data_IF_740699903079
#
_entry.id   IF_740699903079
#
_cell.length_a   1.000
_cell.length_b   1.000
_cell.length_c   1.000
_cell.angle_alpha   90.00
_cell.angle_beta   90.00
_cell.angle_gamma   90.00
#
_symmetry.space_group_name_H-M   'P 1'
#
loop_
_entity.id
_entity.type
_entity.pdbx_description
1 polymer ?
#
# COMPACT_ATOMS: atom_id res chain seq x y z
N UNK A 1 -10.15 -3.19 19.70
CA UNK A 1 -9.42 -2.99 21.06
C UNK A 1 -8.02 -3.01 20.22
N UNK A 2 -7.55 -4.34 19.56
CA UNK A 2 -6.66 -4.81 18.87
C UNK A 2 -5.72 -3.39 17.73
N UNK A 3 -6.99 -3.04 17.04
CA UNK A 3 -6.71 -1.61 15.85
C UNK A 3 -6.21 -0.38 16.74
N UNK A 4 -6.19 -0.19 17.95
CA UNK A 4 -5.80 0.67 18.85
C UNK A 4 -4.77 0.80 19.05
N UNK A 5 -4.35 -0.97 19.75
CA UNK A 5 -3.21 -1.47 20.17
C UNK A 5 -1.67 -1.33 18.92
N UNK A 6 -2.72 -1.56 17.88
CA UNK A 6 -1.83 -1.59 16.54
C UNK A 6 -1.21 -0.46 16.16
N UNK A 7 -1.75 0.68 16.51
CA UNK A 7 -1.46 1.58 15.92
C UNK A 7 -0.45 2.42 16.75
N UNK A 8 -1.16 2.35 18.20
CA UNK A 8 -0.07 3.19 19.42
C UNK A 8 1.18 2.19 19.73
N UNK A 9 0.97 0.57 19.30
CA UNK A 9 2.54 -0.17 19.22
C UNK A 9 3.34 -0.22 18.16
N UNK A 10 2.35 0.31 16.87
CA UNK A 10 3.17 0.51 15.96
C UNK A 10 4.28 1.15 16.03
N UNK A 11 4.73 2.14 16.64
CA UNK A 11 5.91 3.12 16.37
C UNK A 11 7.41 2.10 17.19
N UNK A 12 6.78 1.30 17.74
CA UNK A 12 7.64 0.50 18.55
C UNK A 12 8.80 -0.34 17.90
N UNK A 13 8.11 -0.48 16.42
CA UNK A 13 8.53 -1.57 15.42
C UNK A 13 9.10 -0.41 14.23
N UNK A 14 9.14 0.63 14.40
CA UNK A 14 10.02 1.50 14.05
C UNK A 14 11.63 1.46 13.86
N UNK A 15 12.42 1.20 12.50
CA UNK A 15 13.87 1.22 13.25
C UNK A 15 14.51 2.81 13.64
N UNK A 16 13.52 3.96 12.90
CA UNK A 16 13.86 5.08 13.84
C UNK A 16 13.89 5.28 15.41
N UNK A 17 12.44 4.55 16.30
CA UNK A 17 12.51 4.31 17.36
C UNK A 17 13.31 3.72 17.78
N UNK A 18 14.00 2.59 17.43
CA UNK A 18 15.26 1.80 18.02
C UNK A 18 16.35 3.01 18.42
N UNK A 19 16.63 3.58 17.16
CA UNK A 19 18.07 4.23 17.20
C UNK A 19 17.69 5.33 18.36
N UNK A 20 16.35 6.12 18.48
CA UNK A 20 16.19 7.40 19.56
C UNK A 20 15.85 6.92 20.97
N UNK A 21 15.29 5.29 20.85
CA UNK A 21 15.71 4.74 22.09
C UNK A 21 17.09 4.31 22.54
N UNK A 22 17.90 3.69 21.58
CA UNK A 22 19.04 3.07 22.04
C UNK A 22 19.88 4.36 22.75
N UNK A 23 19.63 5.62 21.54
CA UNK A 23 20.44 6.90 21.97
C UNK A 23 20.16 7.59 23.24
N UNK A 24 18.58 7.31 23.63
CA UNK A 24 18.47 8.39 24.83
C UNK A 24 18.59 7.45 26.29
N UNK A 25 18.19 6.33 26.11
CA UNK A 25 18.69 5.21 26.88
C UNK A 25 20.26 5.08 27.74
N UNK A 26 21.37 5.55 26.42
CA UNK A 26 22.49 5.84 26.43
C UNK A 26 22.95 7.19 27.69
N UNK A 27 21.98 7.68 27.64
CA UNK A 27 22.46 8.61 28.55
C UNK A 27 22.00 8.53 30.36
N UNK A 28 21.29 7.38 30.18
CA UNK A 28 20.92 6.51 31.28
C UNK A 28 21.79 5.74 32.31
N UNK A 29 23.30 5.12 31.54
CA UNK A 29 23.49 4.09 31.92
C UNK A 29 25.01 3.92 31.52
N UNK A 30 25.98 4.81 32.55
CA UNK A 30 27.65 4.83 31.92
C UNK A 30 27.90 3.15 31.84
N UNK A 31 27.87 2.21 31.93
CA UNK A 31 28.09 1.11 31.79
C UNK A 31 27.77 0.82 30.19
N UNK A 32 26.87 0.71 30.30
CA UNK A 32 26.41 0.13 28.84
C UNK A 32 26.12 1.60 27.53
N UNK A 33 26.82 2.68 27.80
CA UNK A 33 26.43 3.88 26.98
C UNK A 33 27.19 3.47 25.87
N UNK A 34 28.74 3.60 25.88
CA UNK A 34 29.31 3.19 24.32
C UNK A 34 28.77 1.57 23.96
N UNK A 35 27.95 0.72 24.42
CA UNK A 35 27.37 -0.18 23.25
C UNK A 35 25.81 0.04 22.69
N UNK A 36 24.93 0.98 23.50
CA UNK A 36 24.04 1.45 22.92
C UNK A 36 24.33 2.62 21.80
N UNK A 37 25.40 3.44 22.16
CA UNK A 37 25.70 4.39 21.05
C UNK A 37 25.70 3.39 19.35
N UNK A 38 26.66 2.59 19.95
CA UNK A 38 26.93 1.63 18.62
C UNK A 38 25.74 0.86 18.08
N UNK A 39 25.29 0.25 18.97
CA UNK A 39 23.76 -0.05 18.58
C UNK A 39 22.97 0.58 17.48
N UNK A 40 23.00 1.85 18.09
CA UNK A 40 22.01 2.96 17.13
C UNK A 40 22.66 3.32 15.86
N UNK A 41 24.31 3.09 16.13
CA UNK A 41 24.55 3.69 14.68
C UNK A 41 24.52 2.04 13.62
N UNK A 42 24.67 1.06 14.18
CA UNK A 42 24.49 -0.25 13.37
C UNK A 42 23.22 -0.24 12.92
N UNK A 43 22.39 0.29 13.65
CA UNK A 43 20.54 0.39 12.85
C UNK A 43 20.14 1.37 12.29
N UNK A 44 20.99 2.76 12.24
CA UNK A 44 20.96 3.94 11.28
C UNK A 44 21.89 3.32 10.12
N UNK A 45 22.66 2.56 10.38
CA UNK A 45 23.69 2.36 9.23
C UNK A 45 22.73 1.10 8.17
N UNK A 46 22.44 0.19 8.83
CA UNK A 46 21.71 -0.92 8.32
C UNK A 46 20.31 -0.43 7.59
N UNK A 47 19.17 0.27 7.94
CA UNK A 47 18.21 0.78 7.66
C UNK A 47 17.79 1.76 7.24
N UNK A 48 19.19 3.04 7.28
CA UNK A 48 19.40 3.84 6.43
C UNK A 48 19.73 3.40 5.01
N UNK A 49 20.58 2.07 4.82
CA UNK A 49 21.09 1.71 3.63
C UNK A 49 20.09 1.85 2.65
N UNK A 50 19.85 2.75 1.34
CA UNK A 50 18.82 2.31 0.23
C UNK A 50 19.36 1.33 -0.41
N UNK A 51 20.25 0.52 -0.49
CA UNK A 51 20.70 -1.05 -1.27
C UNK A 51 20.33 -1.91 -0.70
N UNK A 52 20.33 -2.04 0.86
CA UNK A 52 19.65 -3.26 1.57
C UNK A 52 17.95 -2.90 1.25
N UNK A 53 17.67 -1.85 1.76
CA UNK A 53 16.09 -1.52 1.33
C UNK A 53 15.73 -2.48 -0.13
N UNK A 54 16.11 -1.67 -1.00
CA UNK A 54 15.91 -2.25 -2.08
C UNK A 54 15.76 -3.60 -2.07
N UNK A 55 17.38 -4.49 -2.09
CA UNK A 55 17.28 -5.69 -1.88
C UNK A 55 15.57 -6.66 -1.28
N UNK A 56 15.63 -6.21 -0.22
CA UNK A 56 14.29 -6.52 0.90
C UNK A 56 12.90 -5.88 -0.01
N UNK A 57 13.12 -4.82 -0.80
CA UNK A 57 11.67 -4.92 -1.19
C UNK A 57 11.62 -5.80 -2.22
N UNK A 58 12.63 -5.77 -3.04
CA UNK A 58 12.70 -6.83 -4.53
C UNK A 58 12.25 -7.98 -4.30
N UNK A 59 12.69 -8.72 -2.87
CA UNK A 59 12.25 -9.73 -2.57
C UNK A 59 10.52 -10.08 -2.14
N UNK A 60 10.09 -8.99 -1.26
CA UNK A 60 9.05 -8.70 -1.10
C UNK A 60 7.70 -8.41 -1.87
N UNK A 61 8.61 -7.37 -2.62
CA UNK A 61 7.04 -6.77 -4.08
C UNK A 61 6.58 -8.62 -4.68
N UNK A 62 5.36 -7.92 -5.12
CA UNK A 62 4.88 -8.87 -6.34
C UNK A 62 5.83 -8.03 -7.94
N UNK A 63 5.97 -9.36 -8.61
CA UNK A 63 7.01 -9.01 -9.67
C UNK A 63 5.45 -8.42 -10.60
N UNK A 64 6.51 -7.46 -11.84
CA UNK A 64 5.62 -6.52 -12.91
C UNK A 64 4.72 -7.22 -13.45
N UNK A 65 4.08 -7.74 -13.85
CA UNK A 65 3.33 -8.01 -14.63
C UNK A 65 3.19 -6.92 -16.08
N UNK A 66 4.17 -7.34 -17.19
CA UNK A 66 3.64 -6.73 -18.56
C UNK A 66 2.77 -6.55 -19.20
N UNK A 67 2.26 -5.57 -19.45
CA UNK A 67 1.45 -5.55 -20.40
C UNK A 67 0.82 -6.35 -21.28
N UNK A 68 1.65 -6.96 -22.66
CA UNK A 68 2.04 -8.07 -23.19
C UNK A 68 0.93 -9.29 -22.51
N UNK A 69 1.48 -9.36 -21.44
CA UNK A 69 0.93 -10.64 -20.68
C UNK A 69 -0.33 -10.54 -19.95
N UNK A 70 -0.97 -9.41 -20.32
CA UNK A 70 -3.11 -9.31 -20.20
C UNK A 70 -3.28 -9.39 -21.38
N UNK A 71 -4.33 -10.10 -20.99
CA UNK A 71 -5.81 -10.44 -21.65
C UNK A 71 -6.33 -9.11 -21.60
N UNK A 72 -7.33 -8.94 -22.16
CA UNK A 72 -9.17 -8.31 -22.07
C UNK A 72 -9.99 -8.64 -21.14
N UNK A 73 -10.38 -7.81 -19.63
CA UNK A 73 -10.79 -8.13 -18.85
C UNK A 73 -11.73 -7.35 -18.59
N UNK A 74 -12.82 -7.79 -17.67
CA UNK A 74 -13.84 -6.85 -17.43
C UNK A 74 -13.45 -5.83 -16.76
N UNK A 75 -13.01 -6.12 -15.67
CA UNK A 75 -12.74 -5.16 -14.47
C UNK A 75 -11.78 -4.92 -14.08
N UNK A 76 -11.21 -4.09 -13.51
CA UNK A 76 -9.95 -3.67 -12.71
C UNK A 76 -10.39 -3.11 -11.55
N UNK A 77 -9.91 -3.65 -10.39
CA UNK A 77 -10.57 -2.84 -8.76
C UNK A 77 -8.66 -2.52 -8.40
N UNK A 78 -9.56 -0.89 -8.21
CA UNK A 78 -7.91 -0.15 -7.63
C UNK A 78 -8.22 0.17 -6.44
N UNK A 79 -7.04 -0.65 -5.75
CA UNK A 79 -7.15 -0.08 -3.85
C UNK A 79 -7.21 0.88 -3.86
N UNK A 80 -7.86 2.14 -2.53
CA UNK A 80 -7.56 3.24 -1.82
C UNK A 80 -6.10 3.15 -1.53
N UNK A 81 -6.16 4.44 -0.38
CA UNK A 81 -4.82 4.72 0.58
C UNK A 81 -4.13 5.52 -0.75
N UNK A 82 -4.04 6.44 -1.38
CA UNK A 82 -3.54 7.37 -2.56
C UNK A 82 -4.22 8.53 -2.73
N UNK A 83 -4.90 8.76 -1.62
CA UNK A 83 -5.71 10.52 -1.92
C UNK A 83 -5.66 11.17 -0.23
N UNK A 84 -5.36 12.16 -0.26
CA UNK A 84 -5.83 13.09 1.07
C UNK A 84 -6.75 13.92 0.88
N UNK A 85 -8.03 14.36 1.37
CA UNK A 85 -8.83 15.35 0.93
C UNK A 85 -8.52 16.35 2.03
N UNK A 86 -8.25 18.05 1.56
CA UNK A 86 -7.97 18.96 1.92
C UNK A 86 -9.50 19.53 2.32
N UNK A 87 -10.36 19.56 3.45
CA UNK A 87 -11.57 20.56 3.31
C UNK A 87 -11.30 21.91 3.61
N UNK A 88 -10.49 22.28 3.78
CA UNK A 88 -9.72 23.85 3.57
C UNK A 88 -10.18 24.56 2.58
N UNK A 89 -9.46 23.57 1.28
CA UNK A 89 -9.51 23.87 -0.58
C UNK A 89 -10.15 23.24 -1.75
N UNK A 90 -11.18 22.34 -0.80
CA UNK A 90 -11.90 21.44 -1.60
C UNK A 90 -11.40 20.87 -2.56
N UNK A 91 -10.23 20.38 -2.25
CA UNK A 91 -9.38 19.38 -3.26
C UNK A 91 -8.46 18.18 -2.25
N UNK A 92 -8.72 17.22 -3.67
CA UNK A 92 -7.83 16.26 -3.36
C UNK A 92 -6.42 16.17 -3.24
N UNK A 93 -5.27 15.49 -2.85
CA UNK A 93 -4.26 15.61 -3.18
C UNK A 93 -3.84 14.11 -3.24
N UNK A 94 -2.93 13.62 -4.31
CA UNK A 94 -2.37 12.60 -4.82
C UNK A 94 -1.08 12.05 -3.84
N UNK A 95 -1.13 10.89 -2.94
CA UNK A 95 -0.34 10.32 -2.40
C UNK A 95 0.78 9.56 -3.27
N UNK A 96 1.80 9.18 -2.66
CA UNK A 96 2.69 8.15 -3.80
C UNK A 96 2.05 7.21 -4.23
N UNK A 97 1.06 6.56 -3.74
CA UNK A 97 0.40 5.68 -4.11
C UNK A 97 -0.39 5.98 -5.22
N UNK A 98 -0.50 7.46 -5.13
CA UNK A 98 -1.34 7.75 -6.81
C UNK A 98 -1.52 7.27 -8.10
N UNK A 99 0.16 6.54 -8.31
CA UNK A 99 0.07 5.41 -9.15
C UNK A 99 -0.68 4.16 -9.16
N UNK A 100 -1.32 3.77 -8.61
CA UNK A 100 -2.32 2.83 -8.48
C UNK A 100 -3.63 3.25 -9.13
N UNK A 101 -3.52 4.64 -9.08
CA UNK A 101 -5.28 5.58 -9.95
C UNK A 101 -4.64 5.54 -11.55
N UNK A 102 -3.01 5.43 -11.87
CA UNK A 102 -2.72 6.38 -13.27
C UNK A 102 -2.80 4.84 -13.76
N UNK A 103 -1.86 3.66 -13.53
CA UNK A 103 -2.33 2.67 -13.68
C UNK A 103 -3.59 1.76 -14.15
N UNK A 104 -4.73 2.17 -12.86
CA UNK A 104 -6.13 1.73 -13.39
C UNK A 104 -6.41 2.24 -14.72
N UNK A 105 -6.15 3.82 -14.68
CA UNK A 105 -6.43 4.49 -15.91
C UNK A 105 -5.92 4.21 -17.10
N UNK A 106 -5.14 3.75 -16.89
CA UNK A 106 -3.73 3.51 -18.35
C UNK A 106 -4.47 2.07 -18.97
N UNK A 107 -4.87 1.06 -18.32
CA UNK A 107 -4.84 0.23 -18.20
C UNK A 107 -6.89 0.52 -18.91
N UNK A 108 -7.36 0.95 -18.44
CA UNK A 108 -9.13 1.47 -19.24
C UNK A 108 -8.84 1.86 -20.35
N UNK A 109 -7.87 3.05 -20.28
CA UNK A 109 -7.80 3.89 -21.19
C UNK A 109 -7.00 3.09 -22.66
N UNK A 110 -6.09 2.19 -22.31
CA UNK A 110 -5.79 1.08 -23.45
C UNK A 110 -6.03 -0.54 -24.16
N UNK A 111 -7.79 -0.11 -23.46
CA UNK A 111 -8.88 -0.63 -23.35
C UNK A 111 -8.44 -3.00 -22.99
N UNK A 112 -7.51 -2.69 -21.78
CA UNK A 112 -7.23 -3.96 -21.16
C UNK A 112 -8.35 -4.42 -20.15
N UNK A 113 -9.01 -3.50 -19.97
CA UNK A 113 -10.84 -3.49 -19.10
C UNK A 113 -11.42 -2.36 -19.61
N UNK A 114 -12.85 -2.71 -19.39
CA UNK A 114 -13.92 -1.99 -19.38
C UNK A 114 -14.22 -0.98 -18.74
N UNK A 115 -14.19 -1.59 -17.07
CA UNK A 115 -14.61 -0.66 -16.52
C UNK A 115 -13.78 -0.78 -15.07
N UNK A 116 -13.35 0.99 -14.37
CA UNK A 116 -12.63 0.35 -13.06
C UNK A 116 -13.42 0.49 -12.15
N UNK A 117 -13.47 -0.41 -11.04
CA UNK A 117 -13.52 -0.60 -9.73
C UNK A 117 -13.13 0.22 -8.73
N UNK A 118 -13.14 1.48 -8.08
CA UNK A 118 -12.18 2.31 -7.53
C UNK A 118 -12.66 1.54 -5.93
N UNK A 119 -11.95 0.63 -5.53
CA UNK A 119 -12.57 0.22 -4.08
C UNK A 119 -11.95 0.91 -2.82
N UNK A 120 -12.66 2.04 -2.43
CA UNK A 120 -11.97 2.38 -1.19
C UNK A 120 -12.70 3.70 -0.38
N UNK A 121 -12.98 2.76 1.20
CA UNK A 121 -14.50 4.18 1.75
C UNK A 121 -13.19 5.03 2.61
N UNK A 122 -13.54 4.74 3.75
CA UNK A 122 -12.28 5.54 4.85
C UNK A 122 -11.34 4.33 6.10
N UNK A 123 -10.19 4.99 5.48
CA UNK A 123 -9.28 4.00 6.76
C UNK A 123 -8.95 4.72 7.29
N UNK A 124 -9.46 5.99 8.03
CA UNK A 124 -9.39 6.87 9.53
C UNK A 124 -10.61 6.43 10.15
N UNK A 125 -9.93 6.72 11.49
CA UNK A 125 -11.20 6.29 12.54
C UNK A 125 -11.95 7.22 13.01
N UNK A 126 -11.31 8.05 12.89
CA UNK A 126 -12.26 9.31 13.25
C UNK A 126 -13.23 10.11 12.41
N UNK A 127 -12.61 10.22 11.11
CA UNK A 127 -13.53 10.47 9.60
C UNK A 127 -14.05 9.77 9.50
N UNK A 128 -15.08 8.78 9.10
CA UNK A 128 -15.72 8.02 8.44
C UNK A 128 -16.51 8.32 7.42
N UNK A 129 -16.50 9.48 7.40
CA UNK A 129 -17.24 10.25 5.84
C UNK A 129 -16.34 11.07 4.98
N UNK A 130 -15.21 10.52 5.08
CA UNK A 130 -14.02 10.83 4.34
C UNK A 130 -14.03 9.37 3.26
N UNK A 131 -15.11 9.47 2.84
CA UNK A 131 -14.63 8.22 1.64
C UNK A 131 -14.23 8.54 0.10
N UNK A 132 -12.89 7.90 -0.22
CA UNK A 132 -11.58 8.28 -0.83
C UNK A 132 -11.97 7.93 -2.09
N UNK A 133 -13.03 6.72 -2.41
CA UNK A 133 -13.37 6.43 -3.74
C UNK A 133 -14.45 7.71 -4.40
N UNK A 134 -15.53 8.06 -3.68
CA UNK A 134 -15.88 8.98 -3.84
C UNK A 134 -15.78 10.37 -4.48
N UNK A 135 -14.51 10.69 -3.68
CA UNK A 135 -13.95 12.30 -4.23
C UNK A 135 -12.94 11.87 -5.24
N UNK A 136 -12.59 10.37 -5.28
CA UNK A 136 -11.63 10.28 -7.08
C UNK A 136 -12.49 10.24 -7.88
N UNK A 137 -13.32 9.51 -7.32
CA UNK A 137 -15.01 9.50 -8.62
C UNK A 137 -15.35 10.69 -9.32
N UNK A 138 -15.50 11.88 -8.08
CA UNK A 138 -15.55 13.61 -8.66
C UNK A 138 -14.70 13.83 -9.22
N UNK A 139 -13.22 13.48 -8.62
CA UNK A 139 -12.61 14.33 -9.47
C UNK A 139 -12.10 13.83 -11.24
N UNK A 140 -12.24 12.34 -11.64
CA UNK A 140 -11.88 11.60 -12.59
C UNK A 140 -13.20 12.04 -13.60
N UNK A 141 -14.30 12.32 -12.50
CA UNK A 141 -15.44 13.19 -13.42
C UNK A 141 -15.37 14.84 -14.11
N UNK A 142 -14.62 15.53 -13.12
CA UNK A 142 -13.94 16.62 -13.36
C UNK A 142 -13.35 16.77 -14.38
N UNK A 143 -12.29 15.72 -14.71
CA UNK A 143 -11.41 15.67 -15.93
C UNK A 143 -12.19 14.64 -17.15
N UNK A 144 -13.14 14.58 -17.35
CA UNK A 144 -13.68 13.71 -18.66
C UNK A 144 -13.53 12.35 -18.72
N UNK A 145 -13.59 11.88 -17.11
CA UNK A 145 -13.92 10.82 -17.44
C UNK A 145 -15.21 10.08 -17.18
N UNK A 146 -15.74 9.21 -18.13
CA UNK A 146 -17.29 9.08 -18.01
C UNK A 146 -17.65 8.37 -16.89
N UNK A 147 -18.38 8.56 -16.16
CA UNK A 147 -19.02 7.78 -15.12
C UNK A 147 -19.58 6.42 -15.07
N UNK A 148 -19.88 5.99 -16.84
CA UNK A 148 -20.19 4.67 -17.14
C UNK A 148 -19.03 4.04 -17.02
N UNK A 149 -17.49 4.33 -16.88
CA UNK A 149 -16.53 3.84 -17.02
C UNK A 149 -15.60 3.40 -15.57
N UNK A 150 -16.48 4.00 -14.42
CA UNK A 150 -16.02 4.02 -13.73
C UNK A 150 -16.77 3.56 -12.18
N UNK A 151 -17.21 2.63 -11.55
CA UNK A 151 -17.58 1.99 -10.23
C UNK A 151 -17.13 2.34 -9.02
N UNK A 152 -18.00 2.75 -7.92
CA UNK A 152 -17.61 3.36 -6.58
C UNK A 152 -17.98 2.28 -5.92
N UNK A 153 -16.76 1.70 -5.14
CA UNK A 153 -17.38 0.84 -3.80
C UNK A 153 -16.19 1.86 -2.75
N UNK A 154 -17.68 2.33 -1.75
CA UNK A 154 -17.17 3.48 -0.68
C UNK A 154 -16.92 3.19 0.91
N UNK A 155 -17.50 1.80 1.00
CA UNK A 155 -17.71 1.40 2.21
C UNK A 155 -16.34 0.69 3.08
N UNK A 156 -15.50 -0.04 2.14
CA UNK A 156 -14.60 -0.59 2.81
C UNK A 156 -13.73 0.40 3.99
N UNK A 157 -13.25 -0.14 4.69
CA UNK A 157 -11.91 0.46 5.77
C UNK A 157 -10.75 0.25 6.39
N UNK A 158 -10.58 -1.25 5.47
CA UNK A 158 -9.77 -2.48 5.38
C UNK A 158 -9.52 -2.99 4.12
N UNK A 159 -8.51 -4.02 3.83
CA UNK A 159 -8.45 -5.16 2.61
C UNK A 159 -9.02 -6.12 2.57
N UNK A 160 -9.69 -6.60 3.88
CA UNK A 160 -10.64 -7.50 4.10
C UNK A 160 -11.90 -7.06 3.41
N UNK A 161 -12.28 -5.58 3.98
CA UNK A 161 -13.83 -5.00 3.17
C UNK A 161 -13.37 -5.07 1.93
N UNK A 162 -12.42 -4.11 1.55
CA UNK A 162 -12.35 -4.29 -0.24
C UNK A 162 -12.89 -5.29 -1.17
N UNK A 163 -12.32 -6.55 -0.27
CA UNK A 163 -12.25 -8.03 -1.04
C UNK A 163 -13.78 -8.15 -1.02
N UNK A 164 -14.69 -7.69 0.45
CA UNK A 164 -15.45 -8.43 0.55
C UNK A 164 -16.76 -7.82 0.00
N UNK A 165 -16.36 -6.63 -0.13
CA UNK A 165 -17.49 -5.38 -1.30
C UNK A 165 -17.34 -5.21 -2.42
N UNK A 166 -16.06 -5.45 -2.95
CA UNK A 166 -15.63 -5.95 -4.47
C UNK A 166 -16.47 -7.23 -4.99
N UNK A 167 -16.25 -8.25 -4.25
CA UNK A 167 -17.23 -9.60 -4.76
C UNK A 167 -18.42 -9.52 -4.16
N UNK A 168 -19.18 -8.65 -3.25
CA UNK A 168 -20.67 -7.97 -3.08
C UNK A 168 -21.41 -7.52 -4.78
N UNK A 169 -20.37 -6.67 -4.85
CA UNK A 169 -20.94 -5.82 -6.21
C UNK A 169 -20.65 -6.69 -7.42
N UNK A 170 -19.54 -7.36 -7.75
CA UNK A 170 -19.79 -8.59 -8.65
C UNK A 170 -20.51 -9.54 -8.57
N UNK A 171 -21.10 -9.79 -7.57
CA UNK A 171 -22.36 -10.56 -7.51
C UNK A 171 -23.69 -10.17 -7.91
N UNK A 172 -24.20 -8.99 -7.45
CA UNK A 172 -25.12 -7.94 -7.57
C UNK A 172 -25.11 -7.51 -9.51
N UNK A 173 -24.20 -7.84 -9.80
CA UNK A 173 -23.69 -7.56 -11.97
C UNK A 173 -24.21 -9.02 -12.44
N UNK A 174 -23.93 -10.32 -11.50
CA UNK A 174 -23.38 -11.65 -11.77
C UNK A 174 -21.97 -11.86 -12.41
N UNK A 175 -21.21 -11.29 -12.04
CA UNK A 175 -19.92 -11.84 -12.80
C UNK A 175 -18.48 -11.94 -11.87
N UNK A 176 -19.31 -12.61 -10.38
CA UNK A 176 -18.75 -12.65 -9.24
C UNK A 176 -17.22 -13.92 -9.74
N UNK A 177 -17.65 -14.69 -11.19
CA UNK A 177 -16.79 -15.67 -11.22
C UNK A 177 -16.04 -15.49 -12.29
N UNK A 178 -16.14 -13.96 -13.13
CA UNK A 178 -14.90 -13.72 -13.68
C UNK A 178 -13.56 -13.17 -12.98
N UNK A 179 -12.61 -13.32 -13.42
CA UNK A 179 -11.47 -12.87 -13.13
C UNK A 179 -11.32 -11.24 -13.39
N UNK A 180 -10.76 -10.59 -12.11
CA UNK A 180 -10.36 -9.45 -12.27
C UNK A 180 -9.14 -8.49 -12.12
N UNK A 181 -8.52 -8.02 -12.57
CA UNK A 181 -7.60 -7.17 -12.51
C UNK A 181 -7.19 -6.35 -11.18
N UNK A 182 -6.25 -6.75 -10.29
CA UNK A 182 -6.04 -6.35 -8.99
C UNK A 182 -5.11 -5.07 -8.87
N UNK A 183 -5.24 -3.96 -8.89
CA UNK A 183 -4.33 -2.86 -9.38
C UNK A 183 -4.31 -2.08 -7.34
N UNK A 184 -2.59 -2.39 -7.09
CA UNK A 184 -2.45 -1.96 -5.95
C UNK A 184 -0.86 -1.64 -5.66
N UNK A 185 -0.03 -1.09 -4.66
CA UNK A 185 1.19 -1.04 -4.92
C UNK A 185 2.32 -2.36 -4.60
N UNK A 186 2.76 -2.60 -5.36
CA UNK A 186 4.02 -3.61 -5.23
C UNK A 186 4.35 -4.21 -3.95
N UNK A 187 4.17 -3.40 -3.03
CA UNK A 187 4.45 -3.48 -1.40
C UNK A 187 3.49 -4.37 -0.51
N UNK A 188 2.18 -3.99 -1.03
CA UNK A 188 0.65 -4.12 -1.07
C UNK A 188 0.00 -5.07 -1.17
N UNK A 189 0.40 -5.79 -2.73
CA UNK A 189 -0.10 -6.81 -3.49
C UNK A 189 0.09 -8.65 -2.99
N UNK A 190 0.94 -8.74 -2.38
CA UNK A 190 0.59 -10.06 -1.48
C UNK A 190 -0.20 -10.16 -0.51
N UNK A 191 -0.25 -9.26 -0.06
CA UNK A 191 -1.58 -8.84 1.41
C UNK A 191 -3.08 -9.07 0.27
N UNK A 192 -3.30 -7.95 0.00
CA UNK A 192 -4.37 -7.72 -1.38
C UNK A 192 -4.53 -8.99 -2.09
N UNK A 193 -3.84 -9.70 -2.75
CA UNK A 193 -4.46 -10.89 -3.57
C UNK A 193 -4.41 -12.25 -2.65
N UNK A 194 -4.13 -12.26 -1.62
CA UNK A 194 -4.66 -13.58 -0.57
C UNK A 194 -6.16 -13.18 0.41
N UNK A 195 -6.35 -11.51 0.70
CA UNK A 195 -7.45 -11.28 0.87
C UNK A 195 -8.43 -11.55 -0.13
N UNK A 196 -8.36 -10.75 -1.33
CA UNK A 196 -9.34 -11.20 -2.47
C UNK A 196 -9.58 -12.61 -2.80
N UNK A 197 -8.59 -13.43 -2.98
CA UNK A 197 -8.48 -15.28 -2.91
C UNK A 197 -9.30 -16.16 -1.96
N UNK A 198 -9.17 -15.50 -0.66
CA UNK A 198 -10.21 -15.85 0.27
C UNK A 198 -11.39 -15.51 0.64
N UNK A 199 -11.52 -14.71 -0.29
CA UNK A 199 -13.53 -14.63 -0.35
C UNK A 199 -13.66 -14.98 -1.72
N UNK A 200 -13.22 -15.70 -2.56
CA UNK A 200 -13.46 -16.71 -3.63
C UNK A 200 -13.44 -16.04 -4.81
N UNK A 201 -12.31 -14.82 -5.34
CA UNK A 201 -12.50 -14.01 -6.50
C UNK A 201 -11.13 -14.37 -6.72
N UNK A 202 -11.01 -14.81 -8.34
CA UNK A 202 -9.69 -14.56 -8.73
C UNK A 202 -9.38 -13.62 -9.67
N UNK A 203 -7.65 -13.40 -8.96
CA UNK A 203 -6.94 -11.66 -9.29
C UNK A 203 -5.91 -12.28 -10.38
N UNK A 204 -5.80 -11.69 -11.54
CA UNK A 204 -4.59 -10.94 -11.84
C UNK A 204 -4.11 -10.05 -11.25
N UNK A 205 -2.51 -10.09 -11.01
CA UNK A 205 -1.80 -8.75 -10.30
C UNK A 205 -1.86 -7.88 -11.43
N UNK A 206 -1.75 -6.36 -10.86
CA UNK A 206 -1.36 -6.00 -11.76
C UNK A 206 -0.66 -4.24 -10.83
N UNK A 207 0.68 -4.74 -10.16
CA UNK A 207 1.74 -4.12 -9.33
C UNK A 207 1.78 -2.50 -9.77
N UNK A 208 1.19 -1.82 -8.99
CA UNK A 208 1.62 -0.48 -8.91
C UNK A 208 2.85 0.11 -8.13
N UNK A 209 3.57 1.45 -8.32
CA UNK A 209 4.63 1.11 -7.49
C UNK A 209 6.15 0.44 -7.69
N UNK A 210 5.89 -0.19 -8.66
CA UNK A 210 6.93 -1.27 -8.45
C UNK A 210 8.90 -1.37 -7.84
N UNK A 211 9.22 -2.12 -6.95
CA UNK A 211 10.46 -1.19 -7.02
C UNK A 211 11.62 -2.27 -8.19
N UNK A 212 12.23 -1.10 -8.72
CA UNK A 212 12.87 -0.94 -9.82
C UNK A 212 14.56 -2.37 -9.25
N UNK A 213 15.14 -2.78 -10.40
CA UNK A 213 15.94 -3.81 -9.98
C UNK A 213 17.30 -2.53 -10.68
N UNK A 214 16.97 -1.69 -10.95
CA UNK A 214 18.54 -0.83 -11.65
C UNK A 214 18.98 -0.40 -9.88
N UNK A 215 19.93 -0.86 -9.85
CA UNK A 215 21.35 -0.74 -8.60
C UNK A 215 21.50 0.36 -8.67
N UNK A 216 21.61 1.52 -8.28
CA UNK A 216 22.95 2.70 -8.61
C UNK A 216 23.67 2.65 -7.19
N UNK A 217 25.19 2.61 -7.15
CA UNK A 217 26.10 1.67 -6.35
C UNK A 217 27.06 3.29 -6.16
N UNK A 218 26.68 4.41 -6.16
CA UNK A 218 27.24 5.70 -5.80
C UNK A 218 27.20 5.48 -4.11
N UNK A 219 28.10 6.61 -3.99
CA UNK A 219 28.56 6.62 -2.55
C UNK A 219 27.35 6.83 -1.65
N UNK A 220 26.43 7.67 -2.02
CA UNK A 220 25.40 8.14 -1.40
C UNK A 220 24.27 7.14 -1.09
N UNK A 221 23.84 6.32 -2.09
CA UNK A 221 23.14 5.39 -1.87
C UNK A 221 23.58 4.04 -1.00
N UNK A 222 25.09 3.88 -1.57
CA UNK A 222 25.51 2.71 -0.82
C UNK A 222 25.88 2.77 0.64
N UNK A 223 26.62 4.03 1.09
CA UNK A 223 27.05 4.14 2.46
C UNK A 223 26.37 4.98 2.94
N UNK A 224 25.91 6.32 2.86
CA UNK A 224 25.36 7.31 3.40
C UNK A 224 24.15 6.73 3.87
N UNK A 225 23.50 6.76 5.64
CA UNK A 225 21.91 6.94 5.58
C UNK A 225 21.30 7.57 4.91
N UNK A 226 19.84 7.12 4.36
CA UNK A 226 19.06 7.90 3.66
C UNK A 226 17.58 7.92 4.42
N UNK A 227 16.90 9.19 5.08
CA UNK A 227 16.09 9.41 5.56
C UNK A 227 15.31 8.81 4.71
N UNK A 228 14.22 8.98 3.88
CA UNK A 228 13.44 8.09 3.01
C UNK A 228 13.34 6.51 3.08
N UNK A 229 14.78 5.57 2.98
CA UNK A 229 14.93 4.35 3.31
C UNK A 229 14.29 4.28 4.90
N UNK A 230 15.02 4.66 5.95
CA UNK A 230 14.15 4.46 6.98
C UNK A 230 13.15 4.83 7.19
N UNK A 231 11.94 5.80 6.26
CA UNK A 231 10.56 5.93 6.18
C UNK A 231 9.60 4.57 5.30
N UNK A 232 10.44 4.23 4.71
CA UNK A 232 10.47 2.89 3.69
C UNK A 232 10.54 1.59 4.47
N UNK A 233 11.00 1.46 5.28
CA UNK A 233 10.61 0.45 6.04
C UNK A 233 9.67 0.62 6.97
N UNK A 234 9.51 1.32 7.41
CA UNK A 234 7.81 1.71 7.90
C UNK A 234 6.72 0.68 7.16
N UNK A 235 6.92 1.52 6.17
CA UNK A 235 5.84 0.97 4.67
C UNK A 235 5.94 -0.94 4.83
N UNK A 236 7.14 -1.42 4.62
CA UNK A 236 7.38 -3.03 4.79
C UNK A 236 6.90 -3.18 6.14
N UNK A 237 7.52 -3.15 7.70
CA UNK A 237 7.17 -3.18 8.39
C UNK A 237 5.36 -3.31 8.72
N UNK A 238 5.02 -2.17 8.38
CA UNK A 238 3.70 -2.31 8.45
C UNK A 238 2.82 -3.65 7.32
N UNK A 239 3.24 -3.78 6.56
CA UNK A 239 2.82 -5.03 5.29
C UNK A 239 3.12 -6.10 6.13
N UNK A 240 4.17 -6.39 6.63
CA UNK A 240 4.43 -7.64 7.24
C UNK A 240 3.85 -7.78 8.36
N UNK A 241 3.90 -6.68 9.62
CA UNK A 241 2.55 -6.83 10.44
C UNK A 241 1.26 -7.21 10.14
N UNK A 242 0.93 -6.63 9.19
CA UNK A 242 -0.83 -6.59 8.39
C UNK A 242 -1.00 -7.48 7.59
N UNK A 243 0.22 -8.32 7.10
CA UNK A 243 -0.15 -9.37 6.21
C UNK A 243 -0.31 -11.07 7.48
N UNK A 244 0.68 -11.13 8.39
CA UNK A 244 0.66 -12.31 9.66
C UNK A 244 -0.60 -11.60 10.71
N UNK A 245 -0.94 -10.59 11.06
CA UNK A 245 -2.41 -10.42 11.36
C UNK A 245 -3.83 -10.80 10.92
N UNK A 246 -3.51 -10.84 9.68
CA UNK A 246 -4.53 -11.37 8.32
C UNK A 246 -4.54 -13.20 8.63
N UNK A 247 -3.34 -13.44 8.29
CA UNK A 247 -3.25 -15.14 8.83
C UNK A 247 -3.59 -15.76 10.04
N UNK A 248 -3.09 -14.71 10.92
CA UNK A 248 -3.82 -15.28 12.32
C UNK A 248 -5.62 -15.16 12.44
N UNK A 249 -6.03 -14.04 12.06
CA UNK A 249 -7.38 -13.58 11.91
C UNK A 249 -7.99 -14.61 10.69
N UNK A 250 -7.71 -15.79 9.93
CA UNK A 250 -8.38 -15.97 9.16
C UNK A 250 -8.81 -15.36 7.90
N UNK A 251 -8.06 -13.71 7.86
CA UNK A 251 -8.60 -12.95 6.26
C UNK A 251 -8.18 -13.55 5.19
N UNK A 252 -6.79 -14.28 5.28
CA UNK A 252 -5.79 -14.68 4.41
C UNK A 252 -5.94 -16.42 4.22
#
# INVERSE_FOLDING_TARGET
MFFILSKVLGFLFMPLSWIVISLAASFFTKRLAKKLRLIALIILLFFGNSLILNEVKLLWDAPITLDQDLDHYKYAVVLGGYVYYSSENDRIAFAKSGDRLFQGLRLLKSNYVDQLILSGGSGYVLFPELKESLYTGSYLKAIDISPDDIILESESRNTRENALYTLKLLKEKGHENEPIVLVTSAYHMRRAIAAFEKVGLTVIPYPAEPSFSDRDYTLDTSILPSASALAEWNVLFHEWMGYVSYSLSGYI
#
